data_IF_976634139129
#
_entry.id   IF_976634139129
#
_cell.length_a   1.000
_cell.length_b   1.000
_cell.length_c   1.000
_cell.angle_alpha   90.00
_cell.angle_beta   90.00
_cell.angle_gamma   90.00
#
_symmetry.space_group_name_H-M   'P 1'
#
loop_
_entity.id
_entity.type
_entity.pdbx_description
1 polymer ?
#
# COMPACT_ATOMS: atom_id res chain seq x y z
N UNK A 1 22.66 -6.05 68.78
CA UNK A 1 22.54 -6.01 67.84
C UNK A 1 21.44 -6.64 66.96
N UNK A 2 20.07 -6.09 66.40
CA UNK A 2 20.78 -5.61 64.65
C UNK A 2 19.75 -4.48 64.17
N UNK A 3 20.03 -3.27 63.73
CA UNK A 3 18.82 -2.65 62.99
C UNK A 3 18.32 -2.99 61.75
N UNK A 4 17.09 -3.57 61.40
CA UNK A 4 16.43 -3.51 60.41
C UNK A 4 16.41 -2.81 58.97
N UNK A 5 17.37 -3.64 57.96
CA UNK A 5 17.88 -3.12 57.10
C UNK A 5 16.44 -3.01 55.99
N UNK A 6 15.83 -1.98 55.56
CA UNK A 6 15.11 -1.22 54.79
C UNK A 6 15.66 -1.20 53.10
N UNK A 7 16.20 -2.71 52.87
CA UNK A 7 16.59 -2.58 51.43
C UNK A 7 15.11 -2.90 50.32
N UNK A 8 14.93 -1.55 49.66
CA UNK A 8 13.44 -1.56 49.08
C UNK A 8 12.81 -0.03 48.68
N UNK A 9 13.50 0.91 48.80
CA UNK A 9 13.63 2.18 48.05
C UNK A 9 13.41 2.06 46.83
N UNK A 10 12.37 2.94 45.99
CA UNK A 10 12.05 3.40 44.56
C UNK A 10 13.73 4.31 44.13
N UNK A 11 14.41 3.48 43.63
CA UNK A 11 15.53 3.73 42.73
C UNK A 11 15.35 5.42 42.02
N UNK A 12 15.93 6.75 42.11
CA UNK A 12 15.42 7.54 40.91
C UNK A 12 16.00 6.90 39.93
N UNK A 13 15.75 6.77 39.02
CA UNK A 13 15.52 6.07 37.44
C UNK A 13 15.11 5.19 37.51
N UNK A 14 14.25 5.10 38.57
CA UNK A 14 13.68 3.47 37.95
C UNK A 14 12.28 3.50 37.39
N UNK A 15 12.27 3.61 36.18
CA UNK A 15 11.11 3.72 35.11
C UNK A 15 11.49 3.25 33.47
N UNK A 16 10.57 3.27 32.66
CA UNK A 16 10.85 2.68 31.51
C UNK A 16 11.46 4.23 30.67
N UNK A 17 12.30 4.37 29.92
CA UNK A 17 12.56 5.42 29.32
C UNK A 17 11.79 5.91 28.36
N UNK A 18 11.06 7.52 28.33
CA UNK A 18 10.07 7.56 27.29
C UNK A 18 10.55 7.38 26.05
N UNK A 19 9.62 6.57 25.23
CA UNK A 19 9.72 5.57 23.99
C UNK A 19 8.88 6.53 23.25
N UNK A 20 9.20 6.63 22.02
CA UNK A 20 7.99 6.91 20.92
C UNK A 20 6.72 6.75 21.65
N UNK A 21 5.79 7.72 21.28
CA UNK A 21 3.94 7.59 21.24
C UNK A 21 3.71 6.33 20.99
N UNK A 22 2.89 5.24 22.02
CA UNK A 22 2.80 3.96 21.40
C UNK A 22 1.01 4.00 21.33
N UNK A 23 0.84 3.81 20.53
CA UNK A 23 -0.69 3.37 20.63
C UNK A 23 -1.35 2.24 20.21
N UNK A 24 -1.81 1.16 21.23
CA UNK A 24 -2.55 -0.47 21.51
C UNK A 24 -3.56 -0.23 20.24
N UNK A 25 -3.29 -0.59 19.00
CA UNK A 25 -4.04 -1.50 18.31
C UNK A 25 -4.04 -3.12 18.18
N UNK A 26 -5.40 -3.59 18.48
CA UNK A 26 -6.04 -4.33 18.42
C UNK A 26 -6.01 -5.61 17.04
N UNK A 27 -4.78 -5.85 16.55
CA UNK A 27 -4.67 -6.86 15.45
C UNK A 27 -5.29 -8.59 15.63
N UNK A 28 -5.72 -8.91 14.48
CA UNK A 28 -5.75 -10.76 14.71
C UNK A 28 -4.62 -11.23 15.31
N UNK A 29 -4.31 -11.97 16.12
CA UNK A 29 -3.54 -13.13 16.10
C UNK A 29 -2.24 -13.39 15.13
N UNK A 30 -2.85 -13.34 13.90
CA UNK A 30 -1.78 -14.30 12.34
C UNK A 30 -1.12 -12.71 12.15
N UNK A 31 -1.86 -11.78 12.41
CA UNK A 31 -1.30 -10.07 12.02
C UNK A 31 -0.43 -9.81 13.00
N UNK A 32 -0.66 -10.00 14.12
CA UNK A 32 0.29 -9.47 15.45
C UNK A 32 2.06 -9.65 14.69
N UNK A 33 2.17 -10.86 14.39
CA UNK A 33 4.00 -10.78 14.23
C UNK A 33 4.50 -10.30 13.59
N UNK A 34 3.35 -10.21 12.42
CA UNK A 34 3.68 -9.30 11.22
C UNK A 34 3.85 -8.13 10.95
N UNK A 35 3.12 -7.34 11.73
CA UNK A 35 2.98 -6.05 12.23
C UNK A 35 4.17 -5.64 13.30
N UNK A 36 5.08 -6.59 14.28
CA UNK A 36 5.83 -6.78 14.67
C UNK A 36 7.18 -6.34 13.64
N UNK A 37 7.50 -7.70 12.87
CA UNK A 37 8.41 -7.43 11.93
C UNK A 37 8.60 -7.08 10.95
N UNK A 38 7.49 -5.72 10.08
CA UNK A 38 7.31 -4.93 9.88
C UNK A 38 7.84 -3.34 10.42
N UNK A 39 7.55 -3.13 11.72
CA UNK A 39 8.19 -2.32 12.72
C UNK A 39 9.60 -2.22 13.05
N UNK A 40 10.32 -3.63 13.18
CA UNK A 40 11.69 -3.85 13.50
C UNK A 40 12.29 -3.88 11.92
N UNK A 41 12.03 -3.79 11.05
CA UNK A 41 13.16 -4.85 9.78
C UNK A 41 12.78 -3.66 8.57
N UNK A 42 11.83 -2.70 8.87
CA UNK A 42 10.94 -2.20 7.79
C UNK A 42 9.84 -3.53 6.94
N UNK A 43 9.39 -2.69 5.31
CA UNK A 43 8.67 -3.56 4.70
C UNK A 43 9.60 -4.61 3.96
N UNK A 44 9.54 -5.71 3.74
CA UNK A 44 10.17 -6.72 2.77
C UNK A 44 9.08 -7.37 1.97
N UNK A 45 9.55 -7.88 1.16
CA UNK A 45 8.74 -8.79 0.31
C UNK A 45 8.24 -10.18 0.85
N UNK A 46 9.16 -11.08 1.59
CA UNK A 46 8.70 -11.87 2.77
C UNK A 46 7.26 -11.68 3.67
N UNK A 47 6.84 -10.33 3.79
CA UNK A 47 6.21 -10.00 4.82
C UNK A 47 4.78 -10.08 4.13
N UNK A 48 4.86 -9.27 2.91
CA UNK A 48 3.28 -9.18 2.16
C UNK A 48 2.50 -10.93 2.06
N UNK A 49 3.66 -11.80 2.00
CA UNK A 49 2.37 -13.01 1.60
C UNK A 49 1.93 -13.36 2.98
N UNK A 50 2.43 -13.00 3.90
CA UNK A 50 1.84 -13.38 5.24
C UNK A 50 0.48 -12.60 6.03
N UNK A 51 0.28 -11.53 4.93
CA UNK A 51 -0.83 -10.81 5.48
C UNK A 51 -1.95 -11.40 4.39
N UNK A 52 -1.97 -11.75 3.16
CA UNK A 52 -3.26 -11.98 2.73
C UNK A 52 -4.18 -13.10 2.93
N UNK A 53 -4.41 -14.10 4.32
CA UNK A 53 -5.20 -14.58 4.37
C UNK A 53 -6.11 -13.78 5.34
N UNK A 54 -6.41 -12.89 4.98
CA UNK A 54 -7.35 -12.19 5.81
C UNK A 54 -8.54 -12.25 5.04
N UNK A 55 -9.63 -12.21 5.06
CA UNK A 55 -10.85 -12.47 4.68
C UNK A 55 -11.71 -11.20 5.51
N UNK A 56 -11.94 -10.33 5.40
CA UNK A 56 -12.71 -8.88 6.12
C UNK A 56 -13.55 -8.85 4.55
N UNK A 57 -15.12 -9.24 4.28
CA UNK A 57 -16.12 -8.92 3.25
C UNK A 57 -16.92 -8.04 4.29
N UNK A 58 -16.67 -6.06 3.82
CA UNK A 58 -17.97 -5.23 4.40
C UNK A 58 -18.52 -5.19 3.29
N UNK A 59 -19.38 -4.63 3.76
CA UNK A 59 -20.71 -4.00 2.46
C UNK A 59 -21.21 -2.75 2.81
N UNK A 60 -20.48 -1.61 2.20
CA UNK A 60 -20.89 -0.31 2.57
C UNK A 60 -21.36 0.45 1.32
N UNK A 61 -22.55 0.54 1.08
CA UNK A 61 -23.25 1.49 0.00
C UNK A 61 -23.09 3.06 0.56
N UNK A 62 -22.67 3.87 -0.57
CA UNK A 62 -23.36 5.34 -0.88
C UNK A 62 -24.13 5.39 -1.66
N UNK A 63 -25.10 6.54 -1.23
CA UNK A 63 -25.92 6.67 -2.13
C UNK A 63 -25.10 7.76 -3.41
N UNK A 64 -25.00 7.50 -4.50
CA UNK A 64 -24.08 7.60 -5.81
C UNK A 64 -25.39 8.99 -6.67
N UNK A 65 -24.85 10.21 -6.88
CA UNK A 65 -25.82 11.28 -7.22
C UNK A 65 -25.35 10.99 -8.57
N UNK A 66 -26.50 10.49 -9.38
CA UNK A 66 -26.37 10.10 -11.36
C UNK A 66 -25.92 11.36 -11.98
N UNK A 67 -26.22 12.63 -11.77
CA UNK A 67 -25.89 14.02 -12.32
C UNK A 67 -25.00 13.56 -11.71
N UNK A 68 -23.58 13.85 -13.06
CA UNK A 68 -22.28 14.16 -13.14
C UNK A 68 -21.73 15.68 -12.28
N UNK A 69 -21.23 15.28 -11.15
CA UNK A 69 -21.03 16.65 -11.19
C UNK A 69 -19.56 17.36 -11.80
N UNK A 70 -19.95 18.04 -12.60
CA UNK A 70 -19.39 18.78 -13.92
C UNK A 70 -18.14 19.60 -12.78
N UNK A 71 -16.97 19.43 -12.62
CA UNK A 71 -15.94 20.43 -12.96
C UNK A 71 -15.49 21.71 -13.38
N UNK A 72 -16.90 22.00 -14.19
CA UNK A 72 -17.34 23.12 -14.95
C UNK A 72 -18.54 24.19 -15.03
N UNK A 73 -19.14 24.27 -15.91
CA UNK A 73 -20.46 25.03 -16.18
C UNK A 73 -21.55 23.70 -16.09
N UNK A 74 -22.12 23.71 -15.05
CA UNK A 74 -23.61 22.94 -15.08
C UNK A 74 -24.57 22.87 -16.21
N UNK A 75 -24.74 21.80 -17.13
CA UNK A 75 -26.17 22.52 -18.15
C UNK A 75 -27.11 21.33 -17.06
N UNK A 76 -28.50 21.90 -17.34
CA UNK A 76 -29.44 21.50 -16.89
C UNK A 76 -29.95 20.41 -16.83
N UNK A 77 -29.38 19.36 -17.73
CA UNK A 77 -30.62 18.25 -18.11
C UNK A 77 -29.61 17.15 -17.57
N UNK A 78 -30.21 16.79 -16.94
CA UNK A 78 -30.39 15.04 -16.88
C UNK A 78 -30.84 14.34 -15.70
N UNK A 79 -31.97 13.88 -15.73
CA UNK A 79 -32.82 12.86 -14.76
C UNK A 79 -32.57 11.60 -15.13
N UNK A 80 -31.69 10.94 -14.26
CA UNK A 80 -31.77 8.79 -13.99
C UNK A 80 -31.46 8.66 -12.83
N UNK A 81 -31.68 7.69 -12.68
CA UNK A 81 -31.43 7.00 -10.58
C UNK A 81 -30.23 6.23 -11.51
N UNK A 82 -28.95 6.21 -10.77
CA UNK A 82 -27.75 5.55 -10.41
C UNK A 82 -28.41 4.73 -9.21
N UNK A 83 -27.81 3.47 -8.74
CA UNK A 83 -28.46 2.68 -8.12
C UNK A 83 -26.78 2.69 -6.75
N UNK A 84 -27.48 2.61 -5.53
CA UNK A 84 -26.32 2.77 -4.74
C UNK A 84 -25.01 2.09 -4.80
N UNK A 85 -23.85 2.97 -4.63
CA UNK A 85 -22.51 2.16 -4.79
C UNK A 85 -21.57 1.90 -3.56
N UNK A 86 -21.36 0.50 -4.15
CA UNK A 86 -20.14 -0.13 -3.39
C UNK A 86 -18.69 0.17 -3.64
N UNK A 87 -17.86 0.66 -2.96
CA UNK A 87 -16.44 1.21 -2.84
C UNK A 87 -15.84 -0.20 -2.91
N UNK A 88 -15.81 -1.44 -2.28
CA UNK A 88 -15.19 -2.51 -2.44
C UNK A 88 -15.26 -3.20 -3.72
N UNK A 89 -16.41 -3.02 -3.91
CA UNK A 89 -16.91 -3.86 -5.91
C UNK A 89 -16.24 -2.47 -6.59
N UNK A 90 -16.36 -1.55 -6.54
CA UNK A 90 -15.98 -0.64 -7.59
C UNK A 90 -14.42 -0.72 -7.54
N UNK A 91 -13.72 -1.24 -6.10
CA UNK A 91 -12.08 -0.82 -6.02
C UNK A 91 -11.23 -2.51 -6.60
N UNK A 92 -12.06 -3.05 -5.65
CA UNK A 92 -11.39 -4.43 -5.76
C UNK A 92 -12.17 -5.69 -6.37
N UNK A 93 -11.27 -6.20 -7.71
CA UNK A 93 -12.21 -6.89 -8.03
C UNK A 93 -12.03 -8.22 -8.09
N UNK A 94 -10.78 -8.89 -7.34
CA UNK A 94 -10.69 -10.13 -7.26
C UNK A 94 -10.33 -9.77 -5.70
N UNK A 95 -10.90 -10.06 -4.27
CA UNK A 95 -9.96 -9.92 -3.22
C UNK A 95 -9.29 -10.76 -2.51
N UNK A 96 -9.36 -12.15 -3.04
CA UNK A 96 -7.93 -12.79 -2.26
C UNK A 96 -6.80 -12.79 -3.24
N UNK A 97 -7.08 -11.91 -4.19
CA UNK A 97 -5.29 -11.65 -5.18
C UNK A 97 -5.23 -10.31 -5.05
N UNK A 98 -6.08 -9.44 -4.25
CA UNK A 98 -5.97 -7.59 -4.17
C UNK A 98 -5.91 -7.65 -2.79
N UNK A 99 -4.41 -6.49 -2.60
CA UNK A 99 -4.20 -5.85 -1.84
C UNK A 99 -3.99 -4.26 -1.36
N UNK A 100 -3.26 -3.83 -0.78
CA UNK A 100 -3.02 -2.31 -1.35
C UNK A 100 -1.94 -1.50 -0.65
N UNK A 101 -0.88 -1.19 -1.16
CA UNK A 101 0.08 -0.17 -0.32
C UNK A 101 0.09 1.30 -0.24
N UNK A 102 0.76 1.92 0.82
CA UNK A 102 1.07 2.99 0.71
C UNK A 102 2.10 3.64 -0.57
N UNK A 103 1.65 4.65 -1.08
CA UNK A 103 2.89 5.36 -1.88
C UNK A 103 4.07 6.19 -1.72
N UNK A 104 4.85 5.78 -1.62
CA UNK A 104 5.88 6.76 -1.29
C UNK A 104 7.00 7.16 -2.64
N UNK A 105 7.39 8.47 -2.40
CA UNK A 105 8.51 9.12 -3.47
C UNK A 105 7.52 9.64 -4.68
N UNK A 106 8.46 10.67 -5.93
CA UNK A 106 7.59 11.05 -6.91
C UNK A 106 7.68 10.44 -8.39
N UNK A 107 8.45 9.42 -8.66
CA UNK A 107 8.55 8.60 -9.66
C UNK A 107 7.32 8.52 -10.90
N UNK A 108 6.47 8.61 -10.26
CA UNK A 108 5.21 7.94 -10.59
C UNK A 108 3.86 9.13 -10.94
N UNK A 109 4.43 10.26 -10.74
CA UNK A 109 3.74 11.63 -10.36
C UNK A 109 2.64 12.03 -11.86
N UNK A 110 3.78 11.68 -13.05
CA UNK A 110 3.31 11.85 -14.30
C UNK A 110 2.07 10.88 -14.72
N UNK A 111 2.20 9.30 -13.91
CA UNK A 111 0.61 8.73 -14.35
C UNK A 111 -0.24 9.10 -13.50
N UNK A 112 -0.37 10.01 -12.87
CA UNK A 112 -1.30 10.52 -11.87
C UNK A 112 -0.87 10.14 -9.84
N UNK A 113 0.03 9.41 -10.08
CA UNK A 113 0.52 8.60 -8.75
C UNK A 113 1.36 9.41 -7.72
N UNK A 114 0.95 9.77 -6.44
CA UNK A 114 1.77 10.72 -6.23
C UNK A 114 2.35 10.32 -4.22
N UNK A 115 3.02 10.42 -4.22
CA UNK A 115 3.64 10.52 -2.35
C UNK A 115 2.06 10.18 -1.66
N UNK A 116 1.86 9.56 -0.83
CA UNK A 116 0.95 9.46 0.05
C UNK A 116 -0.47 8.41 -0.25
N UNK A 117 -0.26 8.61 -1.47
CA UNK A 117 -1.58 7.96 -2.14
C UNK A 117 -1.81 6.23 -1.54
N UNK A 118 -2.66 5.71 -2.02
CA UNK A 118 -2.83 4.49 -1.62
C UNK A 118 -3.17 3.38 -2.70
N UNK A 119 -1.95 3.04 -3.38
CA UNK A 119 -1.92 1.90 -4.42
C UNK A 119 -2.79 0.52 -4.43
N UNK A 120 -3.47 0.04 -5.29
CA UNK A 120 -4.62 -1.11 -5.20
C UNK A 120 -3.45 -1.95 -6.15
N UNK A 121 -2.76 -2.95 -5.40
CA UNK A 121 -2.09 -4.18 -6.24
C UNK A 121 -3.24 -5.48 -6.89
N UNK A 122 -3.37 -6.10 -8.03
CA UNK A 122 -3.93 -7.14 -7.99
C UNK A 122 -2.67 -8.31 -8.50
N UNK A 123 -2.62 -9.32 -7.94
CA UNK A 123 -1.71 -10.17 -8.56
C UNK A 123 -2.31 -11.41 -9.06
N UNK A 124 -3.90 -11.24 -9.32
CA UNK A 124 -4.22 -12.48 -10.32
C UNK A 124 -3.96 -11.97 -12.21
N UNK A 125 -3.53 -10.54 -11.63
CA UNK A 125 -3.10 -10.15 -13.63
C UNK A 125 -1.65 -10.11 -13.70
N UNK A 126 -1.65 -11.18 -14.77
CA UNK A 126 0.01 -11.04 -15.27
C UNK A 126 0.19 -9.88 -16.22
N UNK A 127 1.60 -9.16 -15.66
CA UNK A 127 1.62 -7.45 -16.16
C UNK A 127 2.02 -7.67 -17.84
N UNK A 128 1.55 -7.33 -18.50
CA UNK A 128 1.59 -6.85 -19.73
C UNK A 128 2.17 -5.59 -19.92
N UNK A 129 2.80 -5.67 -21.31
CA UNK A 129 3.71 -4.04 -21.43
C UNK A 129 2.74 -2.82 -21.86
N UNK A 130 3.52 -1.64 -20.55
CA UNK A 130 2.97 -0.74 -20.23
C UNK A 130 2.11 -0.59 -19.00
N UNK A 131 1.20 -1.81 -18.44
CA UNK A 131 1.05 -1.80 -17.40
C UNK A 131 2.06 -1.08 -16.07
N UNK A 132 1.28 -0.55 -14.89
CA UNK A 132 2.01 0.04 -13.97
C UNK A 132 1.93 -1.15 -13.21
N UNK A 133 3.18 -1.52 -12.28
CA UNK A 133 3.39 -2.66 -11.57
C UNK A 133 3.60 -2.48 -9.90
N UNK A 134 3.59 -3.67 -9.42
CA UNK A 134 4.28 -3.37 -8.30
C UNK A 134 5.83 -4.55 -8.17
N UNK A 135 6.49 -4.09 -8.18
CA UNK A 135 7.97 -4.76 -8.23
C UNK A 135 8.62 -4.87 -7.02
N UNK A 136 9.22 -5.86 -6.91
CA UNK A 136 10.29 -6.24 -5.86
C UNK A 136 11.42 -6.29 -6.75
N UNK A 137 12.66 -5.18 -6.52
CA UNK A 137 13.57 -5.62 -7.49
C UNK A 137 14.99 -5.49 -6.26
N UNK A 138 15.31 -6.45 -5.91
CA UNK A 138 16.83 -6.53 -5.12
C UNK A 138 16.38 -6.31 -3.74
N UNK A 139 15.21 -7.07 -3.72
CA UNK A 139 14.59 -6.95 -2.34
C UNK A 139 13.92 -5.58 -1.80
N UNK A 140 13.81 -4.47 -2.86
CA UNK A 140 12.88 -3.15 -2.51
C UNK A 140 12.03 -3.22 -2.97
N UNK A 141 10.85 -2.68 -2.27
CA UNK A 141 9.54 -2.82 -3.50
C UNK A 141 9.44 -1.17 -4.38
N UNK A 142 9.22 -1.10 -5.57
CA UNK A 142 9.00 0.30 -6.25
C UNK A 142 8.10 0.23 -7.30
N UNK A 143 7.34 0.97 -7.39
CA UNK A 143 5.79 1.00 -8.36
C UNK A 143 6.67 1.85 -9.65
N UNK A 144 6.37 1.64 -11.07
CA UNK A 144 7.14 1.52 -12.19
C UNK A 144 6.34 1.19 -13.36
N UNK A 145 6.42 1.68 -14.40
CA UNK A 145 5.76 1.31 -15.58
C UNK A 145 6.50 0.04 -16.54
N UNK A 146 5.70 -1.13 -15.99
CA UNK A 146 5.94 -2.57 -17.00
C UNK A 146 6.71 -2.06 -18.58
N UNK A 147 7.90 -2.32 -18.55
CA UNK A 147 7.97 -2.42 -20.46
C UNK A 147 8.96 -3.55 -20.54
N UNK A 148 7.91 -4.44 -21.82
CA UNK A 148 9.20 -5.50 -22.10
C UNK A 148 9.49 -5.15 -23.77
N UNK A 149 10.86 -5.26 -23.94
CA UNK A 149 11.75 -5.14 -24.93
C UNK A 149 12.11 -6.18 -25.69
N UNK A 150 12.57 -6.13 -26.80
CA UNK A 150 13.19 -7.14 -27.32
C UNK A 150 14.61 -7.91 -26.35
N UNK A 151 15.11 -6.94 -25.70
CA UNK A 151 16.30 -6.87 -24.94
C UNK A 151 16.30 -7.90 -23.32
N UNK A 152 15.02 -7.46 -23.09
CA UNK A 152 14.82 -7.77 -21.40
C UNK A 152 13.60 -6.67 -21.18
N UNK A 153 13.56 -6.91 -19.68
CA UNK A 153 12.48 -6.20 -18.93
C UNK A 153 13.15 -4.95 -18.63
N UNK A 154 12.32 -3.46 -18.43
CA UNK A 154 12.43 -2.46 -18.27
C UNK A 154 11.52 -1.72 -17.13
N UNK A 155 11.98 -0.86 -16.03
CA UNK A 155 10.88 -0.62 -15.18
C UNK A 155 11.43 0.80 -15.24
N UNK A 156 10.20 1.81 -16.20
CA UNK A 156 10.11 3.41 -16.37
C UNK A 156 9.56 3.70 -15.56
N UNK A 157 10.15 4.75 -15.15
CA UNK A 157 9.79 6.30 -14.38
C UNK A 157 8.63 7.06 -14.77
N UNK A 158 7.18 7.56 -14.49
CA UNK A 158 6.45 8.71 -15.07
C UNK A 158 6.94 9.75 -14.65
N UNK A 159 8.27 10.02 -14.20
CA UNK A 159 9.13 11.34 -14.11
C UNK A 159 9.95 11.67 -14.60
N UNK A 160 10.41 12.78 -15.53
CA UNK A 160 11.32 12.75 -16.54
C UNK A 160 12.41 13.59 -15.30
N UNK A 161 12.81 13.20 -14.19
CA UNK A 161 13.56 13.31 -12.93
C UNK A 161 14.19 11.90 -12.79
N UNK A 162 13.66 11.26 -12.99
CA UNK A 162 14.00 9.75 -12.79
C UNK A 162 14.05 8.83 -13.24
N UNK A 163 15.08 8.45 -13.97
CA UNK A 163 15.77 6.81 -15.15
C UNK A 163 14.84 5.98 -14.57
N UNK A 164 14.84 5.41 -15.94
CA UNK A 164 14.20 4.23 -16.36
C UNK A 164 15.28 3.11 -15.41
N UNK A 165 15.06 2.15 -15.03
CA UNK A 165 15.65 0.52 -14.83
C UNK A 165 15.41 0.01 -15.51
N UNK A 166 17.01 -0.75 -16.39
CA UNK A 166 16.66 -1.39 -17.40
C UNK A 166 17.31 -2.90 -16.11
N UNK A 167 16.65 -4.13 -16.39
CA UNK A 167 16.99 -5.45 -15.67
C UNK A 167 18.09 -6.17 -15.85
N UNK A 168 19.57 -5.56 -15.24
CA UNK A 168 20.82 -6.39 -15.91
C UNK A 168 21.20 -7.69 -15.11
N UNK A 169 21.88 -8.52 -15.81
CA UNK A 169 21.86 -10.31 -15.36
C UNK A 169 22.43 -9.72 -14.00
N UNK A 170 21.89 -10.91 -13.41
CA UNK A 170 22.31 -10.93 -11.83
C UNK A 170 21.38 -9.92 -11.01
N UNK A 171 20.06 -8.91 -11.22
CA UNK A 171 19.44 -8.39 -10.79
C UNK A 171 18.12 -9.23 -10.50
N UNK A 172 17.78 -9.59 -9.22
CA UNK A 172 16.17 -10.15 -8.94
C UNK A 172 15.38 -9.41 -9.22
N UNK A 173 14.05 -9.46 -10.33
CA UNK A 173 13.13 -8.54 -9.98
C UNK A 173 12.17 -10.11 -9.84
N UNK A 174 10.94 -9.45 -9.25
CA UNK A 174 9.41 -10.19 -8.90
C UNK A 174 8.80 -9.45 -8.77
N UNK A 175 8.22 -9.41 -9.70
CA UNK A 175 6.66 -8.50 -10.30
C UNK A 175 5.86 -9.18 -9.62
N UNK A 176 4.85 -8.30 -8.33
CA UNK A 176 4.34 -8.58 -6.88
C UNK A 176 2.97 -8.33 -7.94
N UNK A 177 2.81 -7.71 -8.56
CA UNK A 177 0.87 -7.59 -9.03
C UNK A 177 0.88 -6.37 -9.90
N UNK A 178 0.20 -5.92 -10.94
CA UNK A 178 -0.46 -4.87 -11.49
C UNK A 178 -1.54 -3.94 -10.47
N UNK A 179 -0.79 -2.31 -10.39
CA UNK A 179 -1.61 -1.84 -9.99
C UNK A 179 -3.00 -1.18 -10.94
N UNK A 180 -4.00 -1.70 -10.21
CA UNK A 180 -5.52 -1.46 -10.88
C UNK A 180 -5.82 0.11 -10.77
N UNK A 181 -5.57 0.54 -9.35
CA UNK A 181 -5.95 2.02 -8.72
C UNK A 181 -5.13 2.42 -8.03
N UNK A 182 -5.40 3.98 -8.26
CA UNK A 182 -4.91 4.82 -6.80
C UNK A 182 -5.79 5.88 -6.25
N UNK A 183 -5.65 5.51 -4.89
CA UNK A 183 -6.74 6.53 -4.23
C UNK A 183 -5.87 7.52 -3.46
N UNK A 184 -6.46 8.56 -3.66
CA UNK A 184 -5.88 9.73 -3.06
C UNK A 184 -7.08 10.59 -2.17
N UNK A 185 -6.23 11.12 -0.77
CA UNK A 185 -7.54 11.50 0.26
C UNK A 185 -6.57 12.96 -0.11
N UNK A 186 -7.90 14.02 -0.66
CA UNK A 186 -7.44 15.31 -0.88
C UNK A 186 -7.36 16.40 0.30
#
# INVERSE_FOLDING_TARGET
MNPINSRGGRRSNAGRKPGPATRVVRLPVPLADIARRMNERGFRAGDVNAFLDVEARTAQTVPLMSTTASCGFPSPADDYMDGPLDFNELIVTNPPATFAVRVAGESMTGAGIFPGDIAVVDRSRAPVNGCIVLACLDGEFTIKRYQLRADGISLQAENPAFPSLDIGEGQELEIWGVVSRSIRML
#
